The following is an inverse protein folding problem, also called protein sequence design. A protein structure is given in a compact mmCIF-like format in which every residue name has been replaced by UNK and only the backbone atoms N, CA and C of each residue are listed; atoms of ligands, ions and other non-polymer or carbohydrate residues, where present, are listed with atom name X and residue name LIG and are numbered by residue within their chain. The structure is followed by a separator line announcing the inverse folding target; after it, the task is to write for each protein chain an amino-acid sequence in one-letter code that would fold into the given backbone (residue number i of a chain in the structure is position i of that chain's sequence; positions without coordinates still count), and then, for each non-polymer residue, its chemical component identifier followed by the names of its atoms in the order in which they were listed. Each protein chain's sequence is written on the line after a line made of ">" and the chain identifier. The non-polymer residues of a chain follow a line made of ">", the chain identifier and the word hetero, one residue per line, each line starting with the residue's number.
data_IF_892833156348
#
_entry.id   IF_892833156348
#
_cell.length_a   1.000
_cell.length_b   1.000
_cell.length_c   1.000
_cell.angle_alpha   90.00
_cell.angle_beta   90.00
_cell.angle_gamma   90.00
#
_symmetry.space_group_name_H-M   'P 1'
#
loop_
_entity.id
_entity.type
_entity.pdbx_description
1 polymer ?
#
# COMPACT_ATOMS: atom_id res chain seq x y z
N UNK A 1 -19.81 -33.37 4.36
CA UNK A 1 -20.27 -34.22 6.00
C UNK A 1 -19.74 -34.08 6.86
N UNK A 2 -20.94 -32.37 7.57
CA UNK A 2 -21.84 -32.97 8.70
C UNK A 2 -21.04 -33.38 9.51
N UNK A 3 -21.10 -32.74 11.32
CA UNK A 3 -21.67 -31.71 11.51
C UNK A 3 -21.46 -31.58 13.27
N UNK A 4 -21.13 -29.78 13.65
CA UNK A 4 -21.90 -29.34 14.58
C UNK A 4 -21.77 -29.81 16.18
N UNK A 5 -21.67 -29.29 17.06
CA UNK A 5 -22.85 -28.53 17.98
C UNK A 5 -21.88 -27.83 19.11
N UNK A 6 -22.18 -26.51 19.70
CA UNK A 6 -22.91 -26.40 21.01
C UNK A 6 -21.90 -26.46 22.11
N UNK A 7 -21.86 -25.51 23.12
CA UNK A 7 -22.38 -25.07 24.07
C UNK A 7 -22.03 -24.17 24.78
N UNK A 8 -22.16 -22.82 25.69
CA UNK A 8 -22.37 -22.30 26.67
C UNK A 8 -23.51 -22.37 27.56
N UNK A 9 -22.98 -22.41 29.04
CA UNK A 9 -23.51 -21.85 30.26
C UNK A 9 -23.52 -22.15 31.97
N UNK A 10 -22.51 -21.42 32.54
CA UNK A 10 -23.46 -20.84 33.95
C UNK A 10 -23.27 -21.96 34.96
N UNK A 11 -22.63 -21.81 35.87
CA UNK A 11 -23.02 -21.69 37.33
C UNK A 11 -22.31 -21.07 38.02
N UNK A 12 -22.84 -20.55 39.73
CA UNK A 12 -22.46 -19.36 40.27
C UNK A 12 -22.35 -19.90 42.08
N UNK A 13 -21.69 -18.84 43.02
CA UNK A 13 -22.13 -18.89 44.04
C UNK A 13 -20.77 -19.43 45.14
N UNK A 14 -19.89 -18.42 45.54
CA UNK A 14 -19.54 -18.18 47.14
C UNK A 14 -19.29 -17.08 47.01
N UNK A 15 -19.29 -16.69 48.82
CA UNK A 15 -18.97 -15.69 49.32
C UNK A 15 -18.63 -15.59 50.89
N UNK A 16 -17.80 -15.26 51.21
CA UNK A 16 -18.00 -14.56 52.71
C UNK A 16 -17.53 -13.14 52.85
N UNK A 17 -17.83 -12.71 53.16
CA UNK A 17 -17.75 -11.15 54.42
C UNK A 17 -16.63 -11.30 55.50
N UNK A 18 -15.99 -10.38 55.84
CA UNK A 18 -15.62 -9.27 55.74
C UNK A 18 -14.24 -8.96 56.35
N UNK A 19 -13.54 -7.37 56.62
CA UNK A 19 -14.46 -6.48 57.05
C UNK A 19 -12.75 -5.48 56.43
N UNK A 20 -12.51 -4.21 56.08
CA UNK A 20 -12.26 -3.08 57.05
C UNK A 20 -12.07 -1.61 56.00
N UNK A 21 -12.67 -0.61 57.25
CA UNK A 21 -12.61 0.56 56.79
C UNK A 21 -12.11 1.75 56.57
N UNK A 22 -11.53 2.01 55.50
CA UNK A 22 -10.70 3.66 55.09
C UNK A 22 -10.64 3.98 53.53
N UNK A 23 -11.83 4.96 52.98
CA UNK A 23 -11.08 5.80 52.33
C UNK A 23 -10.01 7.31 52.89
N UNK A 24 -9.18 7.51 52.42
CA UNK A 24 -9.56 8.39 51.64
C UNK A 24 -8.31 9.01 50.91
N UNK A 25 -8.49 10.14 49.43
CA UNK A 25 -7.63 10.83 48.71
C UNK A 25 -7.42 9.98 47.60
N UNK A 26 -8.06 10.99 46.69
CA UNK A 26 -7.20 10.51 45.30
C UNK A 26 -5.75 11.50 45.45
N UNK A 27 -4.89 10.56 44.65
CA UNK A 27 -3.46 11.10 43.76
C UNK A 27 -3.52 11.08 42.48
N UNK A 28 -3.61 12.12 42.03
CA UNK A 28 -3.73 12.10 40.57
C UNK A 28 -2.20 11.68 39.99
N UNK A 29 -2.32 10.55 39.61
CA UNK A 29 -0.81 9.82 39.34
C UNK A 29 -1.20 10.08 37.71
N UNK A 30 -0.37 11.59 36.90
CA UNK A 30 -0.03 12.01 36.11
C UNK A 30 0.81 10.69 35.28
N UNK A 31 0.62 9.68 34.69
CA UNK A 31 1.90 8.93 33.81
C UNK A 31 2.48 9.81 33.48
N UNK A 32 3.81 9.82 33.76
CA UNK A 32 5.24 10.00 33.11
C UNK A 32 5.80 9.36 31.92
N UNK A 33 4.39 9.99 30.80
CA UNK A 33 5.28 9.88 29.68
C UNK A 33 6.44 10.65 29.43
N UNK A 34 7.68 10.22 30.03
CA UNK A 34 9.31 10.53 29.45
C UNK A 34 10.44 9.51 29.60
N UNK A 35 9.70 8.42 29.04
CA UNK A 35 10.85 7.36 28.70
C UNK A 35 11.87 7.74 27.43
N UNK A 36 13.12 7.96 27.07
CA UNK A 36 13.96 7.75 26.19
C UNK A 36 13.50 6.46 24.88
N UNK A 37 13.04 7.11 24.16
CA UNK A 37 12.01 6.05 22.54
C UNK A 37 13.13 5.64 22.16
N UNK A 38 14.36 5.97 22.06
CA UNK A 38 15.42 5.84 21.27
C UNK A 38 16.34 4.24 21.31
N UNK A 39 16.38 4.15 22.92
CA UNK A 39 17.39 3.13 23.21
C UNK A 39 16.13 1.73 23.72
N UNK A 40 15.12 1.42 23.45
CA UNK A 40 14.18 0.51 23.15
C UNK A 40 14.30 -0.31 21.73
N UNK A 41 13.89 0.97 20.77
CA UNK A 41 13.24 0.29 19.85
C UNK A 41 14.86 0.03 18.89
N UNK A 42 15.86 0.27 19.26
CA UNK A 42 17.46 -0.48 18.84
C UNK A 42 17.36 -1.67 19.05
N UNK A 43 16.58 -2.05 20.44
CA UNK A 43 16.90 -3.47 21.28
C UNK A 43 15.85 -4.54 20.66
N UNK A 44 13.97 -3.73 19.79
CA UNK A 44 13.36 -4.20 19.32
C UNK A 44 13.96 -5.31 17.94
N UNK A 45 14.60 -4.63 16.71
CA UNK A 45 15.17 -4.65 15.47
C UNK A 45 15.42 -6.10 15.32
N UNK A 46 15.95 -6.51 16.21
CA UNK A 46 16.89 -8.10 16.12
C UNK A 46 15.50 -9.09 16.35
N UNK A 47 14.71 -9.04 17.08
CA UNK A 47 13.69 -9.51 17.43
C UNK A 47 12.58 -9.81 16.35
N UNK A 48 12.19 -8.70 15.82
CA UNK A 48 11.51 -8.59 14.27
C UNK A 48 12.12 -9.07 12.88
N UNK A 49 13.47 -9.12 12.90
CA UNK A 49 14.13 -9.77 11.90
C UNK A 49 14.34 -11.47 12.39
N UNK A 50 14.56 -11.96 13.35
CA UNK A 50 14.13 -13.21 13.90
C UNK A 50 12.69 -13.51 13.44
N UNK A 51 11.65 -13.06 13.57
CA UNK A 51 10.60 -12.88 13.32
C UNK A 51 9.94 -13.46 12.03
N UNK A 52 10.52 -11.87 11.33
CA UNK A 52 10.09 -12.32 9.77
C UNK A 52 11.41 -13.34 9.06
N UNK A 53 12.21 -13.36 9.23
CA UNK A 53 12.94 -14.27 9.12
C UNK A 53 12.19 -16.12 8.70
N UNK A 54 11.49 -16.05 10.52
CA UNK A 54 11.04 -17.24 10.67
C UNK A 54 9.55 -17.27 9.75
N UNK A 55 8.98 -16.31 9.83
CA UNK A 55 7.66 -16.65 9.15
C UNK A 55 7.90 -16.90 7.17
N UNK A 56 9.08 -16.63 6.95
CA UNK A 56 9.74 -16.17 5.04
C UNK A 56 10.19 -17.62 5.02
N UNK A 57 10.91 -18.45 6.21
CA UNK A 57 10.53 -19.99 6.26
C UNK A 57 9.19 -20.50 6.15
N UNK A 58 8.06 -20.19 6.72
CA UNK A 58 7.02 -20.81 7.00
C UNK A 58 6.19 -21.03 5.64
N UNK A 59 6.10 -19.42 5.30
CA UNK A 59 6.23 -19.11 4.03
C UNK A 59 6.43 -20.36 2.51
N UNK A 60 7.40 -20.75 2.94
CA UNK A 60 8.29 -21.55 1.24
C UNK A 60 7.60 -22.57 1.89
N UNK A 61 6.59 -23.47 2.74
CA UNK A 61 6.16 -24.65 2.68
C UNK A 61 4.79 -24.92 2.31
N UNK A 62 4.21 -23.81 2.10
CA UNK A 62 2.61 -23.23 1.27
C UNK A 62 2.88 -23.84 -0.23
N UNK A 63 2.35 -24.46 -1.00
CA UNK A 63 1.95 -24.38 -2.21
C UNK A 63 1.09 -23.40 -2.44
N UNK A 64 0.15 -23.16 -2.31
CA UNK A 64 -1.19 -22.27 -2.65
C UNK A 64 -0.90 -20.74 -2.56
N UNK A 65 -1.42 -20.12 -3.33
CA UNK A 65 -1.61 -18.71 -3.59
C UNK A 65 -2.19 -17.44 -2.50
N UNK A 66 -3.92 -18.74 -2.17
CA UNK A 66 -4.36 -17.73 -1.22
C UNK A 66 -4.22 -17.54 -0.05
N UNK A 67 -3.41 -19.75 0.76
CA UNK A 67 -3.21 -19.84 1.93
C UNK A 67 -1.89 -19.11 1.86
N UNK A 68 -0.68 -18.68 1.06
CA UNK A 68 0.33 -18.06 1.25
C UNK A 68 -0.51 -16.39 1.58
N UNK A 69 -1.22 -15.93 0.66
CA UNK A 69 -2.11 -14.73 1.25
C UNK A 69 -2.67 -14.84 2.66
N UNK A 70 -3.35 -15.89 3.00
CA UNK A 70 -4.11 -15.91 4.88
C UNK A 70 -2.85 -16.17 5.81
N UNK A 71 -1.67 -16.39 5.30
CA UNK A 71 -0.55 -16.56 6.37
C UNK A 71 -0.07 -15.14 6.41
N UNK A 72 0.58 -14.31 5.50
CA UNK A 72 0.88 -12.96 5.96
C UNK A 72 -0.05 -12.28 6.43
N UNK A 73 -0.95 -11.84 6.25
CA UNK A 73 -2.40 -11.60 6.76
C UNK A 73 -2.59 -12.11 8.37
N UNK A 74 -2.15 -12.99 8.61
CA UNK A 74 -2.26 -13.13 10.35
C UNK A 74 -0.68 -13.21 10.92
N UNK A 75 -0.03 -13.75 9.91
CA UNK A 75 1.34 -12.98 10.55
C UNK A 75 1.95 -11.20 11.06
N UNK A 76 1.15 -10.34 10.15
CA UNK A 76 1.24 -8.99 10.51
C UNK A 76 0.34 -9.11 11.67
N UNK A 77 -0.46 -9.04 12.16
CA UNK A 77 -1.46 -9.08 13.45
C UNK A 77 -0.72 -10.11 14.70
N UNK A 78 -0.13 -11.31 14.33
CA UNK A 78 0.56 -12.03 15.09
C UNK A 78 1.90 -11.24 15.66
N UNK A 79 2.55 -10.57 14.69
CA UNK A 79 4.07 -10.31 15.27
C UNK A 79 3.81 -8.58 15.57
N UNK A 80 2.65 -7.92 15.05
CA UNK A 80 2.78 -6.45 15.46
C UNK A 80 3.64 -5.64 14.51
N UNK A 81 3.34 -6.34 12.91
CA UNK A 81 4.88 -5.52 11.77
C UNK A 81 4.67 -4.29 11.44
N UNK A 82 3.16 -3.69 11.76
CA UNK A 82 3.10 -2.56 11.75
C UNK A 82 3.23 -1.45 12.68
N UNK A 83 2.75 -2.25 13.80
CA UNK A 83 3.08 -1.38 15.13
C UNK A 83 4.44 -1.17 15.41
N UNK A 84 5.28 -1.67 15.16
CA UNK A 84 6.99 -2.27 15.07
C UNK A 84 7.65 -0.64 14.16
N UNK A 85 6.80 -1.04 12.75
CA UNK A 85 7.09 0.02 11.63
C UNK A 85 6.59 1.38 11.51
N UNK A 86 5.45 1.78 12.61
CA UNK A 86 5.08 2.99 13.00
C UNK A 86 6.21 3.69 14.33
N UNK A 87 6.20 2.95 14.94
CA UNK A 87 7.75 3.28 15.96
C UNK A 87 9.01 3.08 15.54
N UNK A 88 9.29 2.85 14.54
CA UNK A 88 10.77 2.98 13.73
C UNK A 88 10.54 4.42 12.41
N UNK A 89 9.42 4.56 12.07
CA UNK A 89 8.83 5.69 11.66
C UNK A 89 8.99 6.87 12.45
N UNK A 90 8.31 6.81 13.46
CA UNK A 90 8.21 8.10 14.89
C UNK A 90 9.49 8.24 15.28
N UNK A 91 10.22 7.61 14.88
CA UNK A 91 12.13 7.27 16.05
C UNK A 91 12.70 8.41 14.79
N UNK A 92 12.78 8.45 13.86
CA UNK A 92 13.50 9.37 12.90
C UNK A 92 14.76 8.22 12.79
N UNK A 93 14.99 6.78 12.91
CA UNK A 93 16.00 5.98 12.50
C UNK A 93 15.86 5.77 10.87
N UNK A 94 17.23 6.17 10.47
CA UNK A 94 16.98 5.78 9.26
C UNK A 94 18.74 4.46 8.61
N UNK A 95 18.18 3.58 8.96
CA UNK A 95 18.93 2.42 8.11
C UNK A 95 18.29 1.39 7.65
N UNK A 96 18.68 0.33 7.09
CA UNK A 96 18.94 -0.61 5.78
C UNK A 96 17.67 -1.71 6.95
N UNK A 97 16.29 -1.75 6.75
CA UNK A 97 15.38 -2.00 7.89
C UNK A 97 14.55 -3.49 6.59
N UNK A 98 15.44 -4.83 6.82
CA UNK A 98 14.81 -5.66 6.15
C UNK A 98 13.05 -6.05 6.72
N UNK A 99 12.46 -6.12 8.26
CA UNK A 99 11.40 -6.50 8.21
C UNK A 99 10.55 -5.26 7.59
N UNK A 100 11.00 -3.53 7.43
CA UNK A 100 10.08 -2.57 6.90
C UNK A 100 10.15 -2.90 5.25
N UNK A 101 11.05 -3.26 4.47
CA UNK A 101 10.96 -4.08 3.28
C UNK A 101 10.02 -5.38 2.89
N UNK A 102 10.22 -6.08 3.86
CA UNK A 102 9.48 -7.53 3.58
C UNK A 102 8.15 -7.42 4.01
N UNK A 103 7.61 -6.46 5.10
CA UNK A 103 6.31 -6.18 5.24
C UNK A 103 5.34 -4.94 4.27
N UNK A 104 6.31 -4.14 3.51
CA UNK A 104 5.91 -3.65 2.53
C UNK A 104 5.76 -4.24 1.53
N UNK A 105 6.52 -5.21 0.59
CA UNK A 105 5.95 -6.51 -0.10
C UNK A 105 4.97 -7.28 0.12
N UNK A 106 4.78 -7.69 1.97
CA UNK A 106 3.44 -8.02 1.91
C UNK A 106 2.15 -7.62 1.82
N UNK A 107 2.38 -5.98 2.05
CA UNK A 107 1.11 -5.14 1.75
C UNK A 107 1.20 -4.77 0.22
N UNK A 108 1.87 -4.89 -0.40
CA UNK A 108 1.33 -5.04 -2.26
C UNK A 108 1.10 -6.23 -2.39
N UNK A 109 1.52 -7.28 -1.93
CA UNK A 109 0.58 -8.92 -2.20
C UNK A 109 -0.47 -9.08 -1.95
N UNK A 110 -1.26 -8.39 -0.62
CA UNK A 110 -2.29 -8.41 0.02
C UNK A 110 -3.26 -7.39 -0.47
N UNK A 111 -2.80 -6.89 -1.63
CA UNK A 111 -3.46 -4.94 -2.39
C UNK A 111 -3.95 -4.71 -1.12
N UNK A 112 -3.47 -4.01 -0.05
CA UNK A 112 -3.35 -3.52 1.34
C UNK A 112 -3.08 -1.78 0.89
N UNK A 113 -3.69 -1.19 -0.28
CA UNK A 113 -2.64 0.06 -1.09
C UNK A 113 -2.72 0.63 -0.35
N UNK A 114 -3.73 1.41 0.79
CA UNK A 114 -3.16 2.43 1.36
C UNK A 114 -2.30 2.74 2.49
N UNK A 115 -1.52 1.25 3.19
CA UNK A 115 -0.81 0.88 3.56
C UNK A 115 0.41 1.15 3.11
N UNK A 116 0.59 0.68 1.79
CA UNK A 116 1.87 0.68 0.60
C UNK A 116 1.81 2.35 0.46
N UNK A 117 1.19 2.99 0.39
CA UNK A 117 1.24 4.27 -0.55
C UNK A 117 1.48 5.49 0.86
N UNK A 118 1.12 4.90 2.16
CA UNK A 118 1.29 5.55 3.10
C UNK A 118 3.28 5.34 3.59
N UNK A 119 3.49 4.24 3.25
CA UNK A 119 4.94 4.09 3.44
C UNK A 119 5.56 3.95 2.59
N UNK A 120 5.49 4.31 1.27
CA UNK A 120 5.88 4.54 0.05
C UNK A 120 6.81 5.64 0.02
N UNK A 121 6.48 7.07 0.59
CA UNK A 121 7.81 7.84 0.62
C UNK A 121 8.58 7.87 1.42
N UNK A 122 8.59 6.96 2.38
CA UNK A 122 9.22 6.79 3.44
C UNK A 122 10.67 5.62 3.04
N UNK A 123 9.86 4.51 1.74
CA UNK A 123 11.02 3.72 1.12
C UNK A 123 11.87 4.07 0.35
N UNK A 124 11.55 5.63 -0.08
CA UNK A 124 12.02 6.50 -1.25
C UNK A 124 13.21 7.08 -0.57
N UNK A 125 12.70 8.14 0.77
CA UNK A 125 13.22 8.99 1.09
C UNK A 125 14.81 8.54 1.70
N UNK A 126 14.47 7.08 2.82
CA UNK A 126 15.74 6.25 3.50
C UNK A 126 16.48 5.36 2.40
N UNK A 127 15.76 5.64 0.88
CA UNK A 127 16.17 4.33 -0.19
C UNK A 127 16.75 2.66 0.52
N UNK A 128 15.64 2.95 1.25
CA UNK A 128 15.40 1.11 1.59
C UNK A 128 15.98 0.41 0.57
N UNK A 129 16.48 -0.62 0.99
CA UNK A 129 16.64 -1.94 -0.11
C UNK A 129 15.90 -2.47 -0.10
N UNK A 130 15.64 -2.94 -1.43
CA UNK A 130 14.85 -3.90 -2.24
C UNK A 130 15.52 -5.09 -1.87
N UNK A 131 14.65 -6.63 -1.44
CA UNK A 131 15.31 -8.15 -0.81
C UNK A 131 16.53 -8.58 -1.91
N UNK A 132 17.29 -8.92 -2.12
CA UNK A 132 18.16 -9.83 -3.08
C UNK A 132 17.76 -10.17 -3.79
N UNK A 133 16.55 -11.14 -3.90
CA UNK A 133 15.46 -12.16 -4.68
C UNK A 133 14.72 -11.34 -5.30
N UNK A 134 14.90 -9.81 -5.72
CA UNK A 134 14.44 -9.05 -6.62
C UNK A 134 15.43 -8.43 -7.63
N UNK A 135 14.82 -8.11 -8.69
CA UNK A 135 15.79 -7.85 -9.58
C UNK A 135 15.76 -6.38 -9.78
N UNK A 136 14.63 -5.54 -9.44
CA UNK A 136 14.18 -4.25 -9.48
C UNK A 136 15.15 -3.81 -7.96
N UNK A 137 15.53 -2.91 -8.66
CA UNK A 137 16.17 -1.75 -7.11
C UNK A 137 15.81 -0.37 -7.09
N UNK A 138 14.36 -0.39 -7.29
CA UNK A 138 13.49 1.12 -7.25
C UNK A 138 12.26 1.01 -6.35
N UNK A 139 11.69 1.20 -5.28
CA UNK A 139 10.55 0.93 -4.61
C UNK A 139 9.52 1.37 -5.31
N UNK A 140 9.49 2.77 -6.18
CA UNK A 140 8.72 3.23 -7.20
C UNK A 140 8.43 2.18 -8.78
N UNK A 141 9.22 1.73 -8.56
CA UNK A 141 9.51 0.36 -9.81
C UNK A 141 8.54 -0.29 -9.67
N UNK A 142 8.91 -1.10 -8.51
CA UNK A 142 8.16 -2.39 -7.58
C UNK A 142 6.62 -2.26 -8.03
N UNK A 143 6.34 -1.25 -7.14
CA UNK A 143 4.86 -0.58 -6.77
C UNK A 143 3.96 -0.62 -8.43
N UNK A 144 5.10 0.44 -8.58
CA UNK A 144 4.09 0.48 -10.65
C UNK A 144 3.94 -0.94 -11.56
N UNK A 145 5.26 -1.75 -11.62
CA UNK A 145 4.98 -3.20 -12.19
C UNK A 145 3.93 -4.07 -11.14
N UNK A 146 3.47 -3.91 -9.94
CA UNK A 146 2.51 -4.47 -8.95
C UNK A 146 0.85 -4.08 -9.46
N UNK A 147 1.05 -3.00 -9.59
CA UNK A 147 -0.08 -1.92 -10.15
C UNK A 147 -0.94 -2.29 -11.58
N UNK A 148 0.39 -2.08 -12.53
CA UNK A 148 0.56 -2.33 -13.93
C UNK A 148 -0.35 -3.78 -14.14
N UNK A 149 -0.39 -5.06 -13.37
CA UNK A 149 -0.26 -6.27 -13.66
C UNK A 149 -1.76 -6.28 -13.16
N UNK A 150 -2.56 -5.67 -11.93
CA UNK A 150 -3.73 -5.52 -11.49
C UNK A 150 -4.42 -4.99 -12.21
N UNK A 151 -4.33 -3.38 -12.70
CA UNK A 151 -4.46 -2.77 -13.80
C UNK A 151 -5.38 -3.37 -15.17
N UNK A 152 -4.21 -3.68 -15.35
CA UNK A 152 -4.85 -5.14 -17.17
C UNK A 152 -5.49 -5.96 -16.74
N UNK A 153 -5.40 -6.88 -15.48
CA UNK A 153 -6.32 -7.61 -14.75
C UNK A 153 -7.96 -7.08 -15.01
N UNK A 154 -8.12 -6.04 -14.34
CA UNK A 154 -9.34 -5.33 -13.98
C UNK A 154 -9.99 -4.55 -15.80
N UNK A 155 -9.18 -4.39 -16.15
CA UNK A 155 -9.22 -4.00 -17.79
C UNK A 155 -9.99 -4.95 -18.75
N UNK A 156 -9.28 -6.18 -18.65
CA UNK A 156 -9.31 -7.39 -20.17
C UNK A 156 -10.62 -7.99 -19.47
N UNK A 157 -11.08 -8.27 -17.58
CA UNK A 157 -12.22 -8.64 -17.23
C UNK A 157 -13.40 -7.63 -17.10
N UNK A 158 -13.56 -6.63 -17.59
CA UNK A 158 -14.24 -5.18 -17.81
C UNK A 158 -14.96 -4.80 -16.30
N UNK A 159 -13.91 -5.20 -15.02
CA UNK A 159 -14.57 -5.48 -14.06
C UNK A 159 -14.53 -3.94 -13.36
N UNK A 160 -15.68 -2.94 -13.69
CA UNK A 160 -15.37 -1.86 -13.61
C UNK A 160 -15.08 -1.16 -12.37
N UNK A 161 -16.32 -2.09 -11.03
CA UNK A 161 -15.64 -1.55 -9.21
C UNK A 161 -13.91 -1.88 -9.21
N UNK A 162 -13.59 -2.44 -9.59
CA UNK A 162 -11.96 -2.83 -9.91
C UNK A 162 -11.28 -1.94 -10.54
N UNK A 163 -12.00 -1.20 -11.49
CA UNK A 163 -11.61 -0.07 -12.23
C UNK A 163 -11.52 1.07 -11.79
N UNK A 164 -12.52 1.66 -10.83
CA UNK A 164 -12.69 2.49 -10.10
C UNK A 164 -11.60 2.51 -8.80
N UNK A 165 -11.43 1.63 -8.01
CA UNK A 165 -10.32 1.61 -6.85
C UNK A 165 -9.01 1.38 -7.43
N UNK A 166 -9.00 0.67 -8.63
CA UNK A 166 -7.51 0.99 -8.98
C UNK A 166 -7.32 2.34 -9.55
N UNK A 167 -7.97 2.86 -10.57
CA UNK A 167 -7.73 4.72 -10.42
C UNK A 167 -7.71 5.43 -9.39
N UNK A 168 -8.40 5.33 -8.27
CA UNK A 168 -7.80 6.13 -7.16
C UNK A 168 -6.29 5.39 -6.74
N UNK A 169 -5.70 4.39 -6.61
CA UNK A 169 -4.67 4.17 -6.27
C UNK A 169 -3.43 4.61 -7.17
N UNK A 170 -3.82 4.53 -8.36
CA UNK A 170 -3.14 5.31 -9.81
C UNK A 170 -2.65 6.59 -9.40
N UNK A 171 -4.07 7.36 -9.52
CA UNK A 171 -3.67 8.71 -9.02
C UNK A 171 -2.83 9.26 -8.16
N UNK A 172 -3.37 8.21 -6.74
CA UNK A 172 -2.67 8.89 -5.91
C UNK A 172 -0.62 8.54 -5.84
N UNK A 173 -0.74 7.35 -6.67
CA UNK A 173 1.19 6.97 -6.35
C UNK A 173 1.44 8.53 -7.77
N UNK A 174 0.99 8.50 -8.85
CA UNK A 174 1.28 9.57 -9.63
C UNK A 174 1.60 10.57 -8.70
N UNK A 175 0.91 11.45 -7.66
CA UNK A 175 0.81 12.65 -6.76
C UNK A 175 2.45 12.39 -5.57
N UNK A 176 2.81 10.93 -5.40
CA UNK A 176 3.73 10.87 -4.33
C UNK A 176 4.68 11.07 -5.27
N UNK A 177 4.67 10.35 -6.70
CA UNK A 177 6.20 10.26 -7.81
C UNK A 177 6.31 11.43 -8.84
N UNK A 178 5.26 12.39 -8.60
CA UNK A 178 5.14 13.37 -9.68
C UNK A 178 6.61 14.17 -10.20
N UNK A 179 7.46 14.25 -8.72
CA UNK A 179 9.13 14.50 -8.78
C UNK A 179 9.74 13.84 -8.94
N UNK A 180 9.60 12.31 -9.49
CA UNK A 180 10.78 11.34 -9.79
C UNK A 180 11.29 11.77 -11.12
N UNK A 181 12.80 11.80 -10.68
CA UNK A 181 13.36 11.59 -12.23
C UNK A 181 13.28 10.43 -12.63
N UNK A 182 12.88 10.12 -13.98
CA UNK A 182 12.58 9.32 -14.61
C UNK A 182 13.80 8.46 -16.03
N UNK A 183 14.59 9.20 -15.87
CA UNK A 183 16.01 9.02 -16.07
C UNK A 183 16.62 7.83 -16.05
N UNK A 184 16.79 6.71 -16.99
CA UNK A 184 17.37 5.34 -16.45
C UNK A 184 16.21 4.46 -16.15
N UNK A 185 14.81 5.31 -16.29
CA UNK A 185 13.59 4.04 -15.94
C UNK A 185 12.56 4.86 -16.55
N UNK A 186 12.33 5.45 -17.67
CA UNK A 186 11.65 5.81 -18.73
C UNK A 186 10.58 4.69 -19.14
N UNK A 187 10.81 3.17 -19.56
CA UNK A 187 9.52 2.57 -19.13
C UNK A 187 9.24 2.12 -18.49
N UNK A 188 9.00 2.43 -16.91
CA UNK A 188 8.33 1.89 -16.01
C UNK A 188 7.77 3.66 -15.86
N UNK A 189 8.66 4.62 -15.83
CA UNK A 189 7.73 6.08 -15.62
C UNK A 189 6.18 5.78 -16.77
N UNK A 190 6.88 5.62 -18.18
CA UNK A 190 5.40 5.41 -19.07
C UNK A 190 4.92 4.66 -18.94
N UNK A 191 4.88 2.99 -17.98
CA UNK A 191 3.84 2.18 -18.14
C UNK A 191 3.27 2.69 -17.29
N UNK A 192 3.25 3.24 -16.06
CA UNK A 192 2.28 3.80 -14.96
C UNK A 192 1.45 5.35 -14.97
N UNK A 193 2.08 6.17 -16.34
CA UNK A 193 0.95 7.09 -17.10
C UNK A 193 0.17 6.37 -17.86
N UNK A 194 1.10 5.44 -18.80
CA UNK A 194 -0.05 4.85 -20.26
C UNK A 194 -1.35 3.88 -19.09
N UNK A 195 -0.96 3.11 -17.80
CA UNK A 195 -1.75 2.41 -16.91
C UNK A 195 -3.00 3.32 -16.99
N UNK A 196 -2.93 3.98 -16.44
CA UNK A 196 -3.51 4.93 -15.47
C UNK A 196 -4.59 5.94 -17.08
N UNK A 197 -4.04 6.30 -17.63
CA UNK A 197 -5.01 6.71 -18.99
C UNK A 197 -5.82 5.55 -19.73
N UNK A 198 -5.32 4.16 -19.57
CA UNK A 198 -6.27 3.46 -20.24
C UNK A 198 -7.36 3.10 -18.96
N UNK A 199 -7.10 2.93 -17.82
CA UNK A 199 -8.08 2.86 -16.74
C UNK A 199 -9.06 4.22 -17.19
N UNK A 200 -8.55 5.38 -16.98
CA UNK A 200 -9.32 6.64 -17.10
C UNK A 200 -10.35 6.42 -18.52
N UNK A 201 -9.37 6.12 -19.10
CA UNK A 201 -10.65 5.93 -20.75
C UNK A 201 -11.86 5.09 -20.40
N UNK A 202 -11.67 3.97 -19.91
CA UNK A 202 -12.43 2.89 -19.76
C UNK A 202 -13.77 3.21 -18.40
N UNK A 203 -12.81 4.26 -17.61
CA UNK A 203 -13.93 4.68 -16.82
C UNK A 203 -14.46 6.05 -16.86
N UNK A 204 -14.00 6.84 -18.45
CA UNK A 204 -14.90 7.47 -19.65
C UNK A 204 -14.35 9.12 -18.40
N UNK A 205 -13.52 9.04 -18.10
CA UNK A 205 -12.17 10.53 -17.31
C UNK A 205 -11.45 10.96 -18.82
N UNK A 206 -12.18 11.02 -19.66
CA UNK A 206 -10.93 11.44 -21.10
C UNK A 206 -10.56 12.62 -20.42
N UNK A 207 -10.84 13.99 -19.74
CA UNK A 207 -9.80 14.29 -19.72
C UNK A 207 -8.27 14.13 -18.58
N UNK A 208 -8.59 13.61 -18.08
CA UNK A 208 -7.29 12.74 -17.23
C UNK A 208 -6.84 11.53 -17.90
N UNK A 209 -7.17 11.12 -18.19
CA UNK A 209 -6.76 10.08 -19.81
C UNK A 209 -6.10 10.60 -20.58
N UNK A 210 -6.35 11.56 -21.36
CA UNK A 210 -5.57 12.60 -22.32
C UNK A 210 -4.41 12.99 -21.76
N UNK A 211 -4.65 13.68 -20.17
CA UNK A 211 -2.95 14.37 -19.14
C UNK A 211 -2.75 13.20 -19.23
N UNK A 212 -2.87 12.01 -18.93
CA UNK A 212 -1.64 10.88 -18.30
C UNK A 212 -1.29 10.09 -20.01
N UNK A 213 -2.01 10.35 -21.26
CA UNK A 213 -1.45 9.63 -22.37
C UNK A 213 -0.46 10.49 -23.01
N UNK A 214 -0.35 11.64 -22.54
CA UNK A 214 0.52 12.86 -22.86
C UNK A 214 1.66 12.83 -21.97
N UNK A 215 1.41 12.68 -21.07
CA UNK A 215 2.55 12.37 -20.14
C UNK A 215 3.71 11.45 -20.16
N UNK A 216 2.62 9.88 -20.10
CA UNK A 216 2.79 8.56 -20.73
C UNK A 216 4.04 8.51 -21.83
N UNK A 217 3.87 9.35 -23.36
CA UNK A 217 4.47 9.64 -24.49
C UNK A 217 5.70 10.55 -24.34
N UNK A 218 5.45 11.69 -23.51
CA UNK A 218 7.07 12.66 -23.11
C UNK A 218 7.59 11.76 -21.87
N UNK A 219 8.06 10.87 -21.27
CA UNK A 219 8.53 10.00 -20.51
C UNK A 219 8.59 8.88 -21.27
N UNK A 220 8.27 8.09 -22.39
CA UNK A 220 8.86 6.86 -23.40
C UNK A 220 8.03 7.10 -24.27
N UNK A 221 8.14 7.47 -25.62
CA UNK A 221 7.64 7.79 -26.95
C UNK A 221 7.47 6.30 -27.09
N UNK A 222 7.56 4.82 -26.77
CA UNK A 222 6.99 3.68 -27.02
C UNK A 222 6.11 3.06 -25.84
N UNK A 223 5.54 3.99 -24.86
CA UNK A 223 4.87 3.78 -23.81
C UNK A 223 3.05 3.26 -24.71
N UNK A 224 3.13 2.88 -25.63
CA UNK A 224 1.70 2.34 -26.03
C UNK A 224 0.49 3.18 -26.00
N UNK A 225 0.80 4.27 -25.93
CA UNK A 225 -0.81 5.00 -25.80
C UNK A 225 -0.72 6.18 -27.12
N UNK A 226 0.08 6.18 -28.16
CA UNK A 226 0.21 7.18 -29.06
C UNK A 226 -1.18 7.19 -29.69
N UNK A 227 -1.85 5.76 -30.14
CA UNK A 227 -3.73 5.98 -30.71
C UNK A 227 -4.01 6.87 -29.94
N UNK A 228 -4.53 5.97 -28.31
CA UNK A 228 -5.52 6.34 -27.63
C UNK A 228 -5.46 8.04 -27.32
N UNK A 229 -3.71 8.31 -27.26
CA UNK A 229 -4.34 9.97 -27.06
C UNK A 229 -4.60 10.91 -28.31
N UNK A 230 -4.64 10.37 -29.39
CA UNK A 230 -5.11 11.13 -30.93
C UNK A 230 -6.36 11.25 -30.64
N UNK A 231 -6.87 9.82 -30.10
CA UNK A 231 -9.16 9.66 -30.03
C UNK A 231 -9.16 10.49 -29.33
N UNK A 232 -8.41 10.80 -28.25
CA UNK A 232 -9.11 11.45 -26.97
C UNK A 232 -9.01 12.48 -27.49
N UNK A 233 -7.64 13.26 -27.28
CA UNK A 233 -7.56 14.86 -28.29
C UNK A 233 -8.44 14.96 -29.23
N UNK A 234 -9.30 14.18 -30.31
CA UNK A 234 -10.39 14.64 -31.10
C UNK A 234 -11.91 14.11 -30.15
N UNK A 235 -11.85 13.94 -29.76
CA UNK A 235 -13.07 13.82 -28.92
C UNK A 235 -13.60 14.68 -27.88
N UNK A 236 -12.46 15.38 -27.18
CA UNK A 236 -12.39 16.74 -26.42
C UNK A 236 -12.74 17.84 -27.60
N UNK A 237 -12.03 18.06 -28.11
CA UNK A 237 -12.34 18.80 -29.79
C UNK A 237 -13.81 18.85 -29.98
N UNK A 238 -14.55 17.39 -30.17
CA UNK A 238 -15.84 17.52 -30.62
C UNK A 238 -16.70 18.08 -29.12
N UNK A 239 -16.16 17.87 -28.31
CA UNK A 239 -17.15 18.15 -27.14
C UNK A 239 -16.90 19.38 -26.09
N UNK A 240 -16.39 20.27 -27.02
CA UNK A 240 -15.79 21.80 -26.79
C UNK A 240 -17.16 22.33 -27.11
N UNK A 241 -17.86 23.38 -26.16
CA UNK A 241 -19.10 24.11 -26.99
C UNK A 241 -18.47 24.74 -28.13
N UNK A 242 -18.90 24.81 -29.48
CA UNK A 242 -18.73 25.66 -30.42
C UNK A 242 -18.91 27.18 -29.50
N UNK A 243 -17.79 28.08 -29.66
CA UNK A 243 -17.74 29.60 -28.99
C UNK A 243 -18.80 30.12 -29.84
N UNK A 244 -20.06 30.33 -28.95
CA UNK A 244 -20.94 31.27 -29.82
C UNK A 244 -19.85 32.22 -30.46
N UNK A 245 -20.35 32.48 -32.18
CA UNK A 245 -20.55 33.17 -32.83
C UNK A 245 -21.33 34.07 -33.14
N UNK A 246 -21.32 35.18 -32.85
CA UNK A 246 -22.99 36.33 -33.23
C UNK A 246 -23.34 36.37 -31.95
N UNK A 247 -22.75 37.36 -31.42
CA UNK A 247 -23.62 38.46 -30.86
C UNK A 247 -23.27 40.23 -30.85
N UNK A 248 -23.63 40.61 -31.82
CA UNK A 248 -23.42 42.40 -32.80
C UNK A 248 -23.72 42.54 -31.45
#
# INVERSE_FOLDING_TARGET
>A
MSLVKKSLAKTASSVPNSTDTKAPTAAVEAVQANTPVTDNEQKEYPFFVAAIESDLAQLKTFSDIADKASYKSEALKRNDYLGYINRYRLSGQNHPNTVLAWVFIWLVDLKRWDAVLELLPLMIEQKQPLPTVFNTKHWPAFVIDQLYDDANFYLSESKHDGLFEISFVLHRLINIVKSQNWTGLEVVGGKLYAITAKVDASLHNYGFAAIFAEQAQAINDKAGVKTLLKDLQKLLKQSEPEKAADAD
#
